data_IF_233128995937
#
_entry.id   IF_233128995937
#
_cell.length_a   1.000
_cell.length_b   1.000
_cell.length_c   1.000
_cell.angle_alpha   90.00
_cell.angle_beta   90.00
_cell.angle_gamma   90.00
#
_symmetry.space_group_name_H-M   'P 1'
#
loop_
_entity.id
_entity.type
_entity.pdbx_description
1 polymer ?
#
# COMPACT_ATOMS: atom_id res chain seq x y z
N UNK A 1 2.50 21.73 -29.08
CA UNK A 1 2.27 20.30 -28.76
C UNK A 1 2.75 19.93 -26.95
N UNK A 2 1.95 20.04 -26.41
CA UNK A 2 2.65 19.78 -24.63
C UNK A 2 2.44 18.35 -24.69
N UNK A 3 1.46 17.68 -25.14
CA UNK A 3 1.13 15.94 -25.01
C UNK A 3 1.90 15.26 -25.22
N UNK A 4 3.56 15.35 -26.28
CA UNK A 4 4.01 14.56 -26.43
C UNK A 4 5.18 13.83 -25.57
N UNK A 5 5.43 15.50 -24.18
CA UNK A 5 6.60 15.66 -23.29
C UNK A 5 6.29 14.29 -22.68
N UNK A 6 5.57 14.09 -22.44
CA UNK A 6 4.99 13.07 -20.95
C UNK A 6 5.14 11.29 -21.50
N UNK A 7 5.04 10.90 -22.53
CA UNK A 7 4.67 9.54 -23.18
C UNK A 7 6.22 9.12 -23.31
N UNK A 8 6.85 8.07 -21.90
CA UNK A 8 8.36 7.60 -22.24
C UNK A 8 8.06 6.66 -23.81
N UNK A 9 9.37 6.61 -24.67
CA UNK A 9 8.94 6.42 -25.63
C UNK A 9 9.72 5.06 -25.99
N UNK A 10 8.73 4.15 -25.80
CA UNK A 10 8.35 2.99 -26.12
C UNK A 10 9.35 2.33 -27.35
N UNK A 11 10.46 1.81 -26.78
CA UNK A 11 11.00 1.30 -28.31
C UNK A 11 10.43 0.30 -28.83
N UNK A 12 11.09 -0.09 -30.34
CA UNK A 12 9.57 -0.47 -31.37
C UNK A 12 9.73 -2.10 -30.99
N UNK A 13 8.91 -2.49 -30.63
CA UNK A 13 8.62 -3.72 -30.41
C UNK A 13 8.08 -3.99 -28.81
N UNK A 14 8.44 -2.81 -27.90
CA UNK A 14 8.04 -3.05 -26.36
C UNK A 14 7.01 -3.08 -26.29
N UNK A 15 6.47 -4.15 -25.11
CA UNK A 15 5.01 -4.40 -24.90
C UNK A 15 4.80 -3.03 -24.02
N UNK A 16 3.28 -2.42 -23.72
CA UNK A 16 2.91 -1.97 -22.78
C UNK A 16 2.65 -1.98 -21.50
N UNK A 17 3.22 -3.10 -21.18
CA UNK A 17 3.06 -3.65 -20.10
C UNK A 17 3.43 -5.05 -19.81
N UNK A 18 3.96 -5.24 -18.75
CA UNK A 18 4.70 -6.52 -18.59
C UNK A 18 4.92 -6.91 -17.09
N UNK A 19 5.11 -7.92 -16.77
CA UNK A 19 5.33 -8.75 -14.76
C UNK A 19 6.71 -8.49 -14.60
N UNK A 20 6.64 -8.69 -13.14
CA UNK A 20 7.98 -9.17 -12.36
C UNK A 20 7.36 -10.23 -11.36
N UNK A 21 8.04 -10.91 -10.97
CA UNK A 21 8.51 -11.67 -9.80
C UNK A 21 8.99 -11.68 -8.60
N UNK A 22 8.56 -11.19 -7.66
CA UNK A 22 9.44 -10.89 -6.09
C UNK A 22 8.89 -12.12 -5.40
N UNK A 23 10.26 -12.96 -4.92
CA UNK A 23 10.37 -13.80 -4.08
C UNK A 23 10.97 -13.42 -2.73
N UNK A 24 10.36 -13.46 -1.63
CA UNK A 24 11.14 -13.66 -0.48
C UNK A 24 10.69 -14.66 0.65
N UNK A 25 11.00 -16.05 1.43
CA UNK A 25 11.02 -16.47 1.63
C UNK A 25 9.70 -17.63 1.06
N UNK A 26 8.41 -17.29 1.96
CA UNK A 26 7.35 -17.98 1.51
C UNK A 26 6.25 -16.90 0.85
N UNK A 27 6.60 -15.88 0.57
CA UNK A 27 6.25 -14.87 -0.19
C UNK A 27 6.47 -14.96 -1.68
N UNK A 28 5.48 -14.95 -2.89
CA UNK A 28 5.73 -14.89 -4.05
C UNK A 28 4.74 -13.74 -4.87
N UNK A 29 5.33 -12.63 -5.15
CA UNK A 29 4.24 -11.60 -5.85
C UNK A 29 4.41 -11.78 -7.10
N UNK A 30 3.47 -11.48 -7.82
CA UNK A 30 3.27 -11.25 -9.15
C UNK A 30 3.14 -10.10 -9.67
N UNK A 31 3.75 -9.23 -9.79
CA UNK A 31 3.30 -7.52 -9.94
C UNK A 31 3.29 -7.01 -11.45
N UNK A 32 2.44 -6.41 -11.89
CA UNK A 32 1.93 -5.31 -13.54
C UNK A 32 3.19 -4.45 -13.35
N UNK A 33 3.79 -4.07 -14.40
CA UNK A 33 4.51 -2.98 -14.87
C UNK A 33 3.79 -2.14 -16.11
N UNK A 34 3.29 -0.89 -16.13
CA UNK A 34 3.42 -0.33 -17.09
C UNK A 34 3.59 0.94 -17.05
N UNK A 35 3.84 1.58 -18.38
CA UNK A 35 3.51 2.82 -18.44
C UNK A 35 2.60 3.92 -18.31
N UNK A 36 2.71 4.45 -16.75
CA UNK A 36 2.06 5.17 -16.80
C UNK A 36 1.91 6.81 -17.64
N UNK A 37 0.99 7.59 -17.32
CA UNK A 37 0.80 9.32 -18.00
C UNK A 37 1.46 9.93 -16.75
N UNK A 38 1.50 9.47 -15.55
CA UNK A 38 2.97 10.01 -14.75
C UNK A 38 4.05 9.64 -14.44
N UNK A 39 4.61 8.99 -15.10
CA UNK A 39 5.79 8.51 -15.07
C UNK A 39 5.65 7.23 -14.15
N UNK A 40 5.43 6.81 -13.79
CA UNK A 40 5.71 5.75 -12.39
C UNK A 40 5.24 3.93 -13.05
N UNK A 41 6.06 3.34 -12.87
CA UNK A 41 6.15 2.11 -13.32
C UNK A 41 4.89 1.05 -12.91
N UNK A 42 4.38 1.47 -12.07
CA UNK A 42 3.40 0.68 -11.08
C UNK A 42 4.42 -0.12 -9.83
N UNK A 43 5.28 -0.24 -9.57
CA UNK A 43 6.59 -0.94 -8.84
C UNK A 43 7.60 0.51 -8.10
N UNK A 44 7.68 0.38 -7.38
CA UNK A 44 9.27 1.01 -5.98
C UNK A 44 10.01 -0.46 -6.20
N UNK A 45 11.25 -0.41 -6.52
CA UNK A 45 11.80 -1.70 -6.65
C UNK A 45 12.77 -1.42 -4.87
N UNK A 46 12.91 -0.17 -4.70
CA UNK A 46 13.38 -0.39 -3.19
C UNK A 46 12.64 -0.57 -1.90
N UNK A 47 11.59 -0.46 -2.40
CA UNK A 47 10.21 -1.09 -0.80
C UNK A 47 10.23 -2.33 -0.99
N UNK A 48 11.23 -3.41 -1.43
CA UNK A 48 11.34 -4.50 -1.72
C UNK A 48 11.76 -5.08 0.09
N UNK A 49 12.98 -4.14 0.49
CA UNK A 49 13.27 -4.51 2.21
C UNK A 49 12.49 -4.75 3.20
N UNK A 50 11.24 -3.44 2.66
CA UNK A 50 9.99 -2.91 3.38
C UNK A 50 8.84 -4.16 3.68
N UNK A 51 8.76 -4.85 2.29
CA UNK A 51 7.88 -5.55 2.13
C UNK A 51 8.59 -6.87 2.67
N UNK A 52 9.86 -7.54 2.95
CA UNK A 52 10.34 -8.31 3.75
C UNK A 52 10.39 -8.31 5.43
N UNK A 53 10.23 -7.30 5.54
CA UNK A 53 10.10 -6.60 7.13
C UNK A 53 8.83 -6.82 7.57
N UNK A 54 7.45 -6.08 6.20
CA UNK A 54 6.05 -6.53 6.73
C UNK A 54 5.79 -7.91 6.85
N UNK A 55 6.59 -8.52 5.75
CA UNK A 55 6.22 -9.99 5.88
C UNK A 55 6.45 -11.12 6.52
N UNK A 56 7.82 -10.35 7.55
CA UNK A 56 8.60 -11.43 9.09
C UNK A 56 7.57 -10.91 9.93
N UNK A 57 7.57 -9.72 10.27
CA UNK A 57 6.49 -8.92 11.53
C UNK A 57 4.94 -9.51 11.36
N UNK A 58 4.13 -9.81 10.56
CA UNK A 58 3.53 -10.42 10.32
C UNK A 58 3.38 -11.69 10.40
N UNK A 59 4.49 -12.21 9.59
CA UNK A 59 4.50 -14.03 10.34
C UNK A 59 5.02 -14.11 11.87
N UNK A 60 5.44 -13.43 12.43
CA UNK A 60 5.52 -13.42 14.02
C UNK A 60 4.34 -13.12 14.92
N UNK A 61 4.08 -11.97 14.44
CA UNK A 61 2.53 -11.33 15.13
C UNK A 61 1.38 -12.66 14.95
N UNK A 62 1.25 -13.09 13.72
CA UNK A 62 0.49 -14.20 13.83
C UNK A 62 1.02 -15.38 14.58
N UNK A 63 1.84 -16.16 14.65
CA UNK A 63 2.41 -17.05 15.41
C UNK A 63 1.90 -16.66 16.85
N UNK A 64 2.41 -15.54 17.68
CA UNK A 64 2.07 -14.63 18.71
C UNK A 64 0.86 -14.50 18.86
N UNK A 65 0.04 -14.49 18.47
CA UNK A 65 -1.33 -13.86 18.76
C UNK A 65 -1.80 -14.87 18.50
N UNK A 66 -2.31 -15.73 17.92
CA UNK A 66 -2.73 -17.12 17.39
C UNK A 66 -3.97 -16.83 16.38
N UNK A 67 -3.83 -15.60 15.77
CA UNK A 67 -4.86 -15.67 15.12
C UNK A 67 -4.24 -14.66 13.72
N UNK A 68 -5.02 -14.49 12.89
CA UNK A 68 -4.85 -13.20 11.53
C UNK A 68 -4.43 -11.53 12.25
N UNK A 69 -3.14 -11.28 12.24
CA UNK A 69 -2.92 -9.89 12.50
C UNK A 69 -3.86 -9.04 11.33
N UNK A 70 -4.29 -7.46 12.14
CA UNK A 70 -5.05 -6.86 11.26
C UNK A 70 -4.25 -5.92 10.93
N UNK A 71 -4.45 -5.80 9.49
CA UNK A 71 -2.99 -4.68 8.98
C UNK A 71 -3.50 -3.92 7.98
N UNK A 72 -3.37 -2.36 8.43
CA UNK A 72 -3.62 -1.38 7.99
C UNK A 72 -2.42 -0.93 6.78
N UNK A 73 -3.11 -0.49 5.51
CA UNK A 73 -1.89 0.04 4.92
C UNK A 73 -2.93 1.45 3.48
N UNK A 74 -1.62 2.72 4.46
CA UNK A 74 -2.12 3.72 3.76
C UNK A 74 -1.51 4.36 2.80
N UNK A 75 -2.05 4.94 1.84
CA UNK A 75 -1.29 5.38 0.59
C UNK A 75 -0.73 4.51 -0.01
N UNK A 76 -1.57 2.93 -0.26
CA UNK A 76 -1.23 2.04 -0.34
C UNK A 76 -0.71 1.51 -1.78
N UNK A 77 -0.85 2.59 -2.70
CA UNK A 77 -0.31 2.51 -4.06
C UNK A 77 -1.00 1.02 -4.98
N UNK A 78 0.16 0.43 -6.13
CA UNK A 78 -0.65 -0.90 -6.40
C UNK A 78 -0.16 -2.07 -5.69
N UNK A 79 -0.03 -1.71 -3.92
CA UNK A 79 -0.54 -2.54 -3.68
C UNK A 79 0.63 -3.82 -2.83
N UNK A 80 2.16 -3.46 -2.97
CA UNK A 80 3.58 -4.61 -2.84
C UNK A 80 3.32 -5.04 -1.23
N UNK A 81 3.02 -3.35 -0.29
CA UNK A 81 3.13 -4.14 1.10
C UNK A 81 1.67 -4.69 1.92
N UNK A 82 0.47 -4.35 0.54
CA UNK A 82 -0.58 -4.87 0.99
C UNK A 82 -0.55 -6.48 1.03
N UNK A 83 0.15 -7.05 -0.27
CA UNK A 83 0.16 -8.55 -0.93
C UNK A 83 1.39 -8.82 0.20
N UNK A 84 2.29 -8.76 0.52
CA UNK A 84 3.71 -8.64 1.76
C UNK A 84 3.03 -9.24 2.76
N UNK A 85 2.46 -8.27 3.28
CA UNK A 85 1.08 -8.23 4.80
C UNK A 85 0.22 -9.79 4.32
N UNK A 86 -0.45 -9.77 3.22
CA UNK A 86 -1.59 -10.78 2.68
C UNK A 86 -0.93 -12.56 2.70
N UNK A 87 0.50 -12.20 2.28
CA UNK A 87 1.19 -13.12 1.83
C UNK A 87 1.56 -14.26 3.40
N UNK A 88 1.84 -12.83 4.22
CA UNK A 88 2.04 -13.62 5.49
C UNK A 88 1.26 -14.29 6.41
N UNK A 89 -0.22 -13.93 5.77
CA UNK A 89 -1.50 -14.44 6.74
C UNK A 89 -2.31 -13.58 7.54
N UNK A 90 -1.98 -11.57 6.86
CA UNK A 90 -2.69 -11.10 8.08
C UNK A 90 -4.00 -10.51 6.87
N UNK A 91 -5.38 -10.37 7.72
CA UNK A 91 -6.72 -9.52 7.43
C UNK A 91 -5.96 -7.87 6.93
N UNK A 92 -5.78 -7.98 5.65
CA UNK A 92 -5.36 -6.53 5.15
C UNK A 92 -6.69 -5.23 4.82
N UNK A 93 -6.18 -4.31 5.44
CA UNK A 93 -7.12 -3.33 4.72
C UNK A 93 -6.46 -2.21 3.75
N UNK A 94 -6.34 -2.28 2.89
CA UNK A 94 -5.45 -1.72 1.31
C UNK A 94 -6.48 0.08 1.16
N UNK A 95 -5.95 1.27 1.73
CA UNK A 95 -6.33 2.58 0.97
C UNK A 95 -5.44 3.14 0.51
N UNK A 96 -6.25 3.89 -1.07
CA UNK A 96 -5.65 4.79 -1.74
C UNK A 96 -6.33 5.93 -1.91
N UNK A 97 -6.49 6.82 -2.56
CA UNK A 97 -7.79 8.04 -3.02
C UNK A 97 -7.60 7.62 -4.06
N UNK A 98 -7.08 6.86 -5.08
CA UNK A 98 -6.46 6.89 -6.52
C UNK A 98 -7.65 5.51 -6.82
N UNK A 99 -8.63 5.32 -8.19
CA UNK A 99 -9.94 4.36 -8.01
C UNK A 99 -8.55 3.36 -8.93
N UNK A 100 -7.94 3.62 -10.05
CA UNK A 100 -7.43 3.02 -11.03
C UNK A 100 -6.32 2.16 -10.40
N UNK A 101 -5.57 2.84 -9.48
CA UNK A 101 -4.20 2.04 -8.56
C UNK A 101 -4.78 0.94 -7.49
N UNK A 102 -5.89 1.34 -6.75
CA UNK A 102 -6.40 0.15 -5.87
C UNK A 102 -6.90 -0.92 -7.09
N UNK A 103 -7.36 -0.80 -8.67
CA UNK A 103 -8.12 -1.66 -9.50
C UNK A 103 -6.76 -2.26 -9.50
N UNK A 104 -5.91 -1.81 -10.17
CA UNK A 104 -4.72 -2.26 -10.04
C UNK A 104 -3.55 -3.00 -9.16
N UNK A 105 -3.73 -3.30 -7.72
CA UNK A 105 -3.09 -3.57 -6.93
C UNK A 105 -4.38 -4.90 -6.62
N UNK A 106 -5.63 -4.56 -7.39
CA UNK A 106 -6.41 -6.20 -6.83
C UNK A 106 -5.88 -7.16 -8.08
N UNK A 107 -5.75 -6.79 -9.41
CA UNK A 107 -4.65 -7.54 -10.09
C UNK A 107 -3.46 -7.78 -9.96
N UNK A 108 -2.75 -6.86 -8.85
CA UNK A 108 -1.46 -7.82 -8.68
C UNK A 108 -1.64 -8.89 -7.67
N UNK A 109 -2.58 -8.32 -6.90
CA UNK A 109 -3.30 -10.03 -6.24
C UNK A 109 -3.78 -10.89 -6.69
N UNK A 110 -4.40 -10.92 -7.89
CA UNK A 110 -5.02 -12.47 -8.32
C UNK A 110 -3.98 -12.75 -8.75
N UNK A 111 -3.08 -12.20 -9.62
CA UNK A 111 -1.70 -12.64 -10.34
C UNK A 111 -1.28 -13.28 -9.59
N UNK A 112 -0.82 -12.88 -8.23
CA UNK A 112 0.00 -13.35 -7.26
C UNK A 112 -0.35 -14.45 -6.74
N UNK A 113 -1.97 -14.82 -7.09
CA UNK A 113 -2.36 -16.17 -6.21
C UNK A 113 -3.25 -16.33 -4.66
N UNK A 114 -3.29 -14.57 -4.61
CA UNK A 114 -3.99 -14.04 -3.04
C UNK A 114 -5.35 -13.37 -3.42
N UNK A 115 -6.03 -13.82 -2.00
CA UNK A 115 -7.05 -13.11 -2.26
C UNK A 115 -7.82 -12.14 -0.41
N UNK A 116 -8.34 -12.30 -0.22
CA UNK A 116 -8.98 -11.54 1.21
C UNK A 116 -8.91 -10.04 1.34
N UNK A 117 -8.05 -8.83 0.75
CA UNK A 117 -7.90 -7.69 0.98
C UNK A 117 -9.51 -7.15 0.80
N UNK A 118 -9.01 -5.76 1.70
CA UNK A 118 -10.40 -5.17 1.63
C UNK A 118 -9.91 -4.18 1.17
N UNK A 119 -10.49 -3.71 -0.11
CA UNK A 119 -10.05 -2.39 -1.05
C UNK A 119 -11.12 -1.42 -0.55
N UNK A 120 -10.13 -0.21 0.20
CA UNK A 120 -10.70 0.91 0.35
C UNK A 120 -10.41 2.11 -0.78
N UNK A 121 -11.29 2.70 -1.50
CA UNK A 121 -10.87 3.99 -2.18
C UNK A 121 -11.61 5.21 -1.44
N UNK A 122 -10.64 5.82 -1.10
CA UNK A 122 -11.00 6.87 0.06
C UNK A 122 -9.44 8.03 0.40
N UNK A 123 -9.62 9.52 0.96
CA UNK A 123 -8.77 9.94 1.61
C UNK A 123 -8.58 9.02 2.93
N UNK A 124 -6.77 8.65 2.79
CA UNK A 124 -6.64 8.10 3.54
C UNK A 124 -6.81 8.93 5.43
N UNK A 125 -6.64 10.55 5.52
CA UNK A 125 -6.74 11.13 6.50
C UNK A 125 -8.36 10.87 6.75
N UNK A 126 -9.25 10.78 6.14
CA UNK A 126 -10.93 10.55 6.16
C UNK A 126 -11.08 9.79 6.72
N UNK A 127 -10.68 8.79 5.89
CA UNK A 127 -10.51 6.98 6.73
C UNK A 127 -10.11 6.91 8.17
N UNK A 128 -8.78 6.94 8.52
CA UNK A 128 -8.13 7.01 9.80
C UNK A 128 -8.76 7.99 11.20
N UNK A 129 -9.45 9.05 10.68
CA UNK A 129 -10.55 9.48 11.69
C UNK A 129 -11.60 8.81 12.10
N UNK A 130 -12.21 8.53 10.61
CA UNK A 130 -13.15 7.57 11.27
C UNK A 130 -13.45 6.34 11.39
N UNK A 131 -12.26 5.71 11.77
CA UNK A 131 -11.65 4.48 12.37
C UNK A 131 -11.61 4.94 14.03
N UNK A 132 -10.84 5.78 14.09
CA UNK A 132 -10.41 6.06 15.09
C UNK A 132 -11.95 6.53 15.88
N UNK A 133 -12.83 7.48 15.55
CA UNK A 133 -13.98 7.58 16.28
C UNK A 133 -15.01 5.88 15.79
N UNK A 134 -14.39 5.07 15.43
CA UNK A 134 -14.98 3.49 15.37
C UNK A 134 -14.50 3.09 16.42
N UNK A 135 -13.19 3.12 17.13
CA UNK A 135 -12.45 2.31 18.40
C UNK A 135 -11.80 1.36 17.62
N UNK A 136 -11.88 1.12 16.02
CA UNK A 136 -10.91 0.47 15.65
C UNK A 136 -9.60 0.14 15.93
N UNK A 137 -9.04 -0.94 15.85
CA UNK A 137 -7.41 -1.19 16.14
C UNK A 137 -6.68 -1.94 14.81
N UNK A 138 -5.26 -2.23 14.93
CA UNK A 138 -4.74 -2.64 14.12
C UNK A 138 -3.06 -3.25 14.80
N UNK A 139 -3.17 -4.72 14.16
CA UNK A 139 -1.98 -5.08 14.75
C UNK A 139 -0.50 -4.51 13.97
N UNK A 140 -0.77 -3.92 12.91
CA UNK A 140 0.32 -3.16 11.92
C UNK A 140 -0.31 -2.46 11.27
N UNK A 141 0.68 -1.09 11.20
CA UNK A 141 0.23 -0.37 10.14
C UNK A 141 1.28 0.54 9.08
N UNK A 142 1.07 0.62 8.01
CA UNK A 142 2.02 1.08 7.34
C UNK A 142 1.25 2.55 6.00
N UNK A 143 2.35 3.07 6.42
CA UNK A 143 2.42 4.75 5.99
C UNK A 143 3.44 5.21 5.28
N UNK A 144 3.04 5.28 3.52
CA UNK A 144 4.01 5.79 2.82
C UNK A 144 3.32 6.82 2.17
N UNK A 145 3.00 8.19 2.27
CA UNK A 145 2.35 9.39 1.96
C UNK A 145 3.38 10.49 0.86
N UNK A 146 2.79 10.77 0.12
CA UNK A 146 3.47 11.49 -1.33
C UNK A 146 3.82 12.73 -0.51
N UNK A 147 4.49 13.67 -0.98
CA UNK A 147 5.03 15.06 -0.40
C UNK A 147 3.68 15.74 -0.65
N UNK A 148 2.52 15.57 -2.31
CA UNK A 148 1.46 16.19 -1.92
C UNK A 148 0.57 15.00 -2.81
N UNK A 149 -0.61 15.06 -2.45
CA UNK A 149 -2.16 14.30 -2.58
C UNK A 149 -3.19 15.02 -3.18
N UNK A 150 -4.36 14.65 -3.80
CA UNK A 150 -5.50 15.00 -3.58
C UNK A 150 -6.38 13.54 -3.40
N UNK A 151 -7.25 13.73 -2.55
CA UNK A 151 -8.33 12.83 -2.10
C UNK A 151 -9.22 12.91 -3.19
N UNK A 152 -10.89 11.57 -3.20
CA UNK A 152 -11.56 11.64 -4.50
C UNK A 152 -12.43 12.49 -4.40
N UNK A 153 -12.98 13.01 -3.55
CA UNK A 153 -13.81 14.71 -3.11
C UNK A 153 -13.13 15.73 -2.95
N UNK A 154 -11.25 15.69 -3.42
CA UNK A 154 -11.00 17.14 -3.59
C UNK A 154 -10.09 17.33 -2.93
N UNK A 155 -10.02 16.50 -1.79
CA UNK A 155 -9.05 16.82 -0.20
C UNK A 155 -7.70 17.18 -0.75
N UNK A 156 -6.97 17.97 0.37
CA UNK A 156 -5.41 17.91 0.19
C UNK A 156 -4.76 17.55 1.21
N UNK A 157 -3.66 16.77 0.31
CA UNK A 157 -2.47 16.74 1.39
C UNK A 157 -1.45 17.00 1.18
N UNK A 158 -0.55 17.62 2.29
CA UNK A 158 0.62 18.03 2.55
C UNK A 158 1.44 17.67 3.57
N UNK A 159 2.48 16.63 2.84
CA UNK A 159 2.84 15.78 3.81
C UNK A 159 3.69 16.76 5.01
N UNK A 160 4.10 17.68 4.93
CA UNK A 160 5.18 18.85 6.09
C UNK A 160 3.60 19.77 6.92
N UNK A 161 2.22 19.58 6.89
CA UNK A 161 1.15 19.94 7.53
C UNK A 161 0.47 18.94 8.13
N UNK A 162 0.29 17.82 7.35
CA UNK A 162 -0.70 16.52 8.02
C UNK A 162 -0.06 15.85 8.26
N UNK A 163 1.48 15.42 8.12
CA UNK A 163 1.94 13.95 8.87
C UNK A 163 1.74 13.86 10.13
N UNK A 164 1.82 15.01 10.81
CA UNK A 164 1.82 15.21 12.72
C UNK A 164 0.28 14.80 12.98
N UNK A 165 -1.25 14.94 12.57
CA UNK A 165 -2.33 14.63 12.61
C UNK A 165 -2.42 13.25 12.37
N UNK A 166 -1.74 12.90 11.10
CA UNK A 166 -2.20 11.65 10.76
C UNK A 166 -1.05 10.68 11.19
N UNK A 167 -0.06 10.42 12.05
CA UNK A 167 0.66 10.08 12.75
C UNK A 167 0.01 10.10 14.58
N UNK A 168 -0.72 10.78 14.68
CA UNK A 168 -1.78 10.71 15.91
C UNK A 168 -2.33 9.80 15.81
N UNK A 169 -3.40 9.90 14.86
CA UNK A 169 -4.47 8.97 14.14
C UNK A 169 -4.35 7.50 14.42
N UNK A 170 -2.57 7.17 13.81
CA UNK A 170 -2.23 6.00 13.49
C UNK A 170 -1.64 5.51 15.08
N UNK A 171 -1.51 6.40 15.90
CA UNK A 171 -1.02 5.78 17.25
C UNK A 171 -2.21 5.17 17.81
N UNK A 172 -3.40 5.92 18.03
CA UNK A 172 -4.50 5.12 18.19
C UNK A 172 -5.33 4.36 17.70
N UNK A 173 -4.71 4.02 16.86
CA UNK A 173 -5.55 3.18 16.12
C UNK A 173 -4.27 1.43 16.06
N UNK A 174 -3.08 1.87 16.20
CA UNK A 174 -1.91 1.11 16.52
C UNK A 174 -2.10 0.28 17.90
N UNK A 175 -2.31 -0.99 18.15
CA UNK A 175 -2.68 -1.94 18.91
C UNK A 175 -1.49 -1.84 19.90
N UNK A 176 -1.64 -1.46 21.20
CA UNK A 176 -1.48 -1.20 22.33
C UNK A 176 0.26 -2.41 22.81
N UNK A 177 0.32 -3.41 22.02
CA UNK A 177 0.59 -4.28 23.34
C UNK A 177 1.93 -4.97 22.36
N UNK A 178 1.21 -5.00 20.91
CA UNK A 178 2.67 -5.51 20.15
C UNK A 178 2.21 -5.60 18.38
N UNK A 179 1.97 -3.91 18.19
CA UNK A 179 1.91 -3.94 16.95
C UNK A 179 3.11 -3.04 16.57
N UNK A 180 3.40 -2.99 15.24
CA UNK A 180 4.35 -2.44 14.17
C UNK A 180 4.03 -1.35 13.16
N UNK A 181 4.98 -0.32 13.24
CA UNK A 181 4.51 0.81 11.85
C UNK A 181 5.48 1.13 11.10
N UNK A 182 5.31 0.65 9.58
CA UNK A 182 6.48 1.37 8.55
C UNK A 182 5.86 2.37 8.41
N UNK A 183 6.65 3.43 8.21
CA UNK A 183 6.51 4.35 7.73
C UNK A 183 7.86 5.34 6.70
N UNK A 184 7.39 5.16 5.58
CA UNK A 184 8.49 6.18 4.71
C UNK A 184 8.39 7.49 4.38
N UNK A 185 9.36 8.18 4.28
CA UNK A 185 9.45 9.57 3.91
C UNK A 185 10.78 9.72 2.82
N UNK A 186 10.19 10.81 2.11
CA UNK A 186 11.12 11.39 0.88
C UNK A 186 11.39 12.50 0.92
#
# INVERSE_FOLDING_TARGET
NSEERGRGLLGAGMPEQWRIDYRYRGMSLRMRLGLTSFKHVGVFPEQGENWNFIYDSVAELKARLGREPRVLNLFAYTGGASLAARSAGAEVTHVDSVRQVVTWARENMEASGLDGIRWVVEDAMKFVRREVRRGRSYDGIILDPPAYGRGPEGEKWVLGQDIGPMLECCTRLLSATDGFLVLNLY
#
